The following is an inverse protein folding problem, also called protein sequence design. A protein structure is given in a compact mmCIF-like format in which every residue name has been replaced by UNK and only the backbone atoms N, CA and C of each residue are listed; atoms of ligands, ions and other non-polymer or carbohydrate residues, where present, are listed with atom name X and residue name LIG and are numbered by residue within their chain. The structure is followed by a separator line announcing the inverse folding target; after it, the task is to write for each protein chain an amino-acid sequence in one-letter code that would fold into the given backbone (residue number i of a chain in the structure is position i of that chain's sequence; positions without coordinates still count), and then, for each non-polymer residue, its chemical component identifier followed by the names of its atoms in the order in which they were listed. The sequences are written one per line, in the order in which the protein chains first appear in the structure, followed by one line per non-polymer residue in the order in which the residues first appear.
data_IF_503713600235
#
_entry.id   IF_503713600235
#
_cell.length_a   1.000
_cell.length_b   1.000
_cell.length_c   1.000
_cell.angle_alpha   90.00
_cell.angle_beta   90.00
_cell.angle_gamma   90.00
#
_symmetry.space_group_name_H-M   'P 1'
#
loop_
_entity.id
_entity.type
_entity.pdbx_description
1 polymer ?
#
# COMPACT_ATOMS: atom_id res chain seq x y z
N UNK A 1 7.81 48.54 40.23
CA UNK A 1 9.02 48.83 40.52
C UNK A 1 9.86 46.83 40.02
N UNK A 2 10.23 46.92 38.83
CA UNK A 2 10.73 45.69 38.07
C UNK A 2 12.18 45.25 38.98
N UNK A 3 12.21 43.88 39.81
CA UNK A 3 13.59 43.69 40.30
C UNK A 3 14.30 43.54 39.32
N UNK A 4 15.79 44.12 39.11
CA UNK A 4 16.62 43.84 38.16
C UNK A 4 17.87 42.56 38.61
N UNK A 5 17.81 41.70 37.68
CA UNK A 5 18.56 40.37 37.96
C UNK A 5 20.02 40.86 37.78
N UNK A 6 20.98 40.71 39.01
CA UNK A 6 22.50 40.99 38.63
C UNK A 6 22.82 39.58 38.07
N UNK A 7 23.68 39.88 37.02
CA UNK A 7 24.61 38.94 36.52
C UNK A 7 26.03 38.75 37.30
N UNK A 8 26.10 37.53 37.86
CA UNK A 8 27.65 36.68 38.52
C UNK A 8 28.53 36.01 37.13
N UNK A 9 29.55 37.37 37.47
CA UNK A 9 30.71 36.94 36.45
C UNK A 9 31.76 35.34 36.52
N UNK A 10 31.12 34.27 35.38
CA UNK A 10 31.61 33.07 35.77
C UNK A 10 33.01 33.36 35.36
N UNK A 11 33.98 32.40 36.23
CA UNK A 11 35.17 32.06 36.35
C UNK A 11 35.89 31.62 34.88
N UNK A 12 35.05 31.86 34.23
CA UNK A 12 35.75 30.69 32.64
C UNK A 12 35.31 31.61 31.47
N UNK A 13 35.08 32.67 31.24
CA UNK A 13 35.21 33.40 30.14
C UNK A 13 35.75 33.38 29.76
N UNK A 14 37.09 33.74 29.89
CA UNK A 14 38.71 33.81 28.88
C UNK A 14 38.71 32.09 28.39
N UNK A 15 38.21 30.76 29.02
CA UNK A 15 38.49 29.52 28.05
C UNK A 15 37.18 30.12 27.13
N UNK A 16 36.01 30.79 26.97
CA UNK A 16 35.06 30.55 25.80
C UNK A 16 35.45 31.15 25.30
N UNK A 17 36.25 32.00 25.44
CA UNK A 17 36.74 33.37 24.14
C UNK A 17 38.07 32.88 23.00
N UNK A 18 38.54 31.58 23.77
CA UNK A 18 39.90 30.87 23.01
C UNK A 18 38.89 29.97 22.07
N UNK A 19 37.94 29.02 22.89
CA UNK A 19 36.75 28.62 21.86
C UNK A 19 36.31 28.74 21.03
N UNK A 20 35.86 30.08 21.19
CA UNK A 20 34.86 30.80 19.75
C UNK A 20 35.81 31.01 18.65
N UNK A 21 37.54 31.38 18.92
CA UNK A 21 38.27 31.69 18.43
C UNK A 21 38.51 30.42 17.07
N UNK A 22 38.57 29.45 17.97
CA UNK A 22 39.29 27.80 17.89
C UNK A 22 38.09 27.99 16.76
N UNK A 23 36.91 27.72 17.06
CA UNK A 23 35.82 27.47 15.81
C UNK A 23 35.53 28.16 15.00
N UNK A 24 35.72 29.63 15.12
CA UNK A 24 36.22 30.57 13.58
C UNK A 24 36.83 30.48 13.08
N UNK A 25 38.59 29.99 13.64
CA UNK A 25 39.46 29.64 12.61
C UNK A 25 38.97 28.21 11.97
N UNK A 26 38.73 27.26 12.17
CA UNK A 26 38.31 25.79 11.73
C UNK A 26 37.58 26.26 10.58
N UNK A 27 36.40 27.51 10.98
CA UNK A 27 34.98 27.65 10.15
C UNK A 27 35.98 28.49 8.25
N UNK A 28 36.63 29.10 9.12
CA UNK A 28 37.38 30.33 7.45
C UNK A 28 38.28 28.89 7.46
N UNK A 29 38.65 27.99 7.98
CA UNK A 29 39.94 26.93 7.05
C UNK A 29 39.13 26.33 6.19
N UNK A 30 37.83 25.41 6.67
CA UNK A 30 36.56 24.56 5.58
C UNK A 30 36.09 25.73 4.73
N UNK A 31 35.85 27.23 4.95
CA UNK A 31 35.01 27.82 4.07
C UNK A 31 36.74 28.07 2.99
N UNK A 32 37.85 28.18 3.26
CA UNK A 32 38.86 28.86 2.38
C UNK A 32 39.18 27.40 1.01
N UNK A 33 38.85 25.87 2.44
CA UNK A 33 38.83 24.71 1.19
C UNK A 33 37.87 24.24 0.28
N UNK A 34 36.61 24.58 0.31
CA UNK A 34 35.57 24.41 -0.60
C UNK A 34 35.80 25.69 -1.23
N UNK A 35 36.28 26.97 -0.96
CA UNK A 35 36.49 28.17 -2.22
C UNK A 35 37.53 27.50 -3.04
N UNK A 36 38.63 26.92 -2.73
CA UNK A 36 39.53 26.32 -3.34
C UNK A 36 39.69 24.96 -4.79
N UNK A 37 38.51 24.03 -3.91
CA UNK A 37 38.29 23.37 -4.58
C UNK A 37 37.12 23.44 -5.60
N UNK A 38 36.30 24.69 -5.40
CA UNK A 38 35.33 25.41 -6.37
C UNK A 38 36.14 25.86 -7.71
N UNK A 39 36.99 26.49 -6.89
CA UNK A 39 38.05 27.24 -8.13
C UNK A 39 38.73 26.23 -9.24
N UNK A 40 39.39 24.88 -8.54
CA UNK A 40 40.19 24.48 -9.48
C UNK A 40 39.04 23.31 -10.58
N UNK A 41 37.98 23.68 -10.17
CA UNK A 41 37.25 22.66 -10.89
C UNK A 41 35.65 24.13 -11.94
N UNK A 42 36.37 25.34 -11.82
CA UNK A 42 35.78 26.30 -12.77
C UNK A 42 37.50 26.93 -13.50
N UNK A 43 38.33 25.78 -13.92
CA UNK A 43 39.63 26.14 -14.99
C UNK A 43 39.98 25.03 -15.52
N UNK A 44 39.11 24.40 -16.52
CA UNK A 44 39.20 23.42 -17.42
C UNK A 44 37.91 23.89 -18.68
N UNK A 45 38.94 24.66 -19.99
CA UNK A 45 38.34 25.42 -20.72
C UNK A 45 37.63 24.20 -21.63
N UNK A 46 36.07 25.30 -21.89
CA UNK A 46 35.24 24.67 -23.00
C UNK A 46 36.18 25.54 -24.17
N UNK A 47 37.10 25.29 -24.93
CA UNK A 47 37.64 25.50 -25.97
C UNK A 47 38.79 24.57 -26.61
N UNK A 48 38.11 23.27 -26.82
CA UNK A 48 39.18 22.20 -28.35
C UNK A 48 38.01 21.17 -27.92
N UNK A 49 36.75 21.08 -28.93
CA UNK A 49 36.09 20.09 -29.27
C UNK A 49 35.51 20.35 -30.24
N UNK A 50 35.27 20.98 -31.14
CA UNK A 50 34.95 21.83 -32.45
C UNK A 50 35.67 21.84 -33.75
N UNK A 51 36.32 21.02 -34.16
CA UNK A 51 36.83 20.69 -35.32
C UNK A 51 37.71 19.19 -35.89
N UNK A 52 36.69 18.14 -35.15
CA UNK A 52 37.50 16.97 -35.36
C UNK A 52 36.50 16.10 -35.85
N UNK A 53 34.68 16.05 -35.66
CA UNK A 53 33.50 15.45 -36.47
C UNK A 53 33.25 15.46 -37.68
N UNK A 54 34.00 15.18 -38.65
CA UNK A 54 33.64 14.89 -39.79
C UNK A 54 34.54 13.81 -40.47
N UNK A 55 33.86 12.34 -40.65
CA UNK A 55 35.03 11.45 -40.75
C UNK A 55 35.20 10.56 -39.76
N UNK A 56 33.98 9.71 -39.12
CA UNK A 56 34.03 8.56 -38.58
C UNK A 56 32.85 7.52 -39.15
N UNK A 57 33.11 6.28 -39.10
CA UNK A 57 31.99 5.67 -39.62
C UNK A 57 30.88 5.54 -38.62
N UNK A 58 29.83 5.22 -39.10
CA UNK A 58 28.61 4.31 -38.75
C UNK A 58 28.66 3.54 -37.48
N UNK A 59 27.73 4.05 -36.26
CA UNK A 59 28.21 2.51 -35.30
C UNK A 59 27.31 1.69 -35.74
N UNK A 60 28.02 0.27 -35.75
CA UNK A 60 27.21 -0.54 -36.59
C UNK A 60 26.82 -1.48 -35.61
N UNK A 61 25.05 -0.66 -35.32
CA UNK A 61 24.53 -1.43 -34.02
C UNK A 61 23.82 -3.00 -35.04
N UNK A 62 25.05 -4.08 -34.10
CA UNK A 62 25.16 -5.71 -33.86
C UNK A 62 23.74 -5.72 -32.94
N UNK A 63 22.30 -5.56 -32.87
CA UNK A 63 21.51 -6.10 -32.77
C UNK A 63 21.57 -7.67 -32.40
N UNK A 64 21.73 -7.69 -31.29
CA UNK A 64 21.68 -9.62 -30.92
C UNK A 64 20.55 -9.68 -30.81
N UNK A 65 19.93 -10.74 -31.91
CA UNK A 65 18.94 -11.02 -32.01
C UNK A 65 18.58 -12.14 -31.52
N UNK A 66 17.14 -11.38 -30.31
CA UNK A 66 16.51 -11.85 -29.42
C UNK A 66 14.82 -11.48 -29.80
N UNK A 67 13.72 -11.91 -30.94
CA UNK A 67 12.96 -11.42 -30.82
C UNK A 67 11.93 -10.47 -30.72
N UNK A 68 12.10 -9.63 -31.68
CA UNK A 68 11.79 -7.89 -31.67
C UNK A 68 10.21 -8.14 -32.01
N UNK A 69 9.65 -7.67 -30.84
CA UNK A 69 8.08 -6.47 -31.51
C UNK A 69 8.82 -5.34 -31.32
N UNK A 70 8.40 -4.36 -32.41
CA UNK A 70 8.72 -2.84 -32.81
C UNK A 70 8.15 -2.50 -31.76
N UNK A 71 7.05 -2.67 -31.38
CA UNK A 71 6.06 -1.91 -30.68
C UNK A 71 6.60 -1.35 -29.22
N UNK A 72 8.04 -2.32 -28.98
CA UNK A 72 9.07 -1.54 -27.68
C UNK A 72 9.74 -0.96 -28.02
N UNK A 73 10.49 -0.59 -29.22
CA UNK A 73 11.24 0.47 -29.98
C UNK A 73 11.98 1.38 -29.09
N UNK A 74 10.77 2.87 -28.67
CA UNK A 74 10.92 3.51 -28.20
C UNK A 74 11.19 3.56 -26.48
N UNK A 75 10.78 2.22 -25.72
CA UNK A 75 11.36 2.04 -24.67
C UNK A 75 12.47 1.80 -24.93
N UNK A 76 13.05 0.54 -25.18
CA UNK A 76 14.15 0.53 -25.80
C UNK A 76 15.23 1.78 -25.72
N UNK A 77 14.55 2.63 -26.57
CA UNK A 77 15.63 3.92 -27.13
C UNK A 77 15.54 4.92 -25.54
N UNK A 78 14.39 4.93 -24.97
CA UNK A 78 14.59 6.05 -23.71
C UNK A 78 15.36 5.02 -22.49
N UNK A 79 14.81 3.99 -22.53
CA UNK A 79 15.81 3.22 -21.62
C UNK A 79 17.10 3.18 -21.88
N UNK A 80 17.65 2.67 -23.47
CA UNK A 80 19.57 2.92 -23.39
C UNK A 80 20.43 4.56 -23.36
N UNK A 81 18.80 5.24 -23.05
CA UNK A 81 19.81 6.80 -23.15
C UNK A 81 19.63 7.57 -21.82
N UNK A 82 18.34 6.97 -21.24
CA UNK A 82 18.24 8.06 -19.79
C UNK A 82 18.16 6.81 -18.83
N UNK A 83 18.99 5.43 -18.58
CA UNK A 83 18.89 4.64 -17.31
C UNK A 83 20.06 4.27 -17.46
N UNK A 84 20.94 3.86 -16.27
CA UNK A 84 22.08 3.55 -15.95
C UNK A 84 22.19 1.89 -16.50
N UNK A 85 23.34 1.41 -17.35
CA UNK A 85 23.53 0.39 -17.53
C UNK A 85 23.07 -0.91 -16.94
N UNK A 86 23.45 -0.62 -15.72
CA UNK A 86 22.77 -2.00 -14.93
C UNK A 86 21.11 -2.24 -14.56
N UNK A 87 20.44 -1.43 -14.84
CA UNK A 87 18.91 -0.96 -15.30
C UNK A 87 18.56 -0.93 -16.60
N UNK A 88 19.18 -1.56 -17.31
CA UNK A 88 18.65 -1.48 -18.44
C UNK A 88 18.38 -3.26 -19.26
N UNK A 89 18.17 -4.06 -18.13
CA UNK A 89 18.28 -5.19 -18.13
C UNK A 89 16.95 -5.49 -17.44
N UNK A 90 15.07 -5.36 -18.51
CA UNK A 90 14.01 -5.20 -18.21
C UNK A 90 13.49 -7.08 -17.54
N UNK A 91 12.88 -6.80 -17.05
CA UNK A 91 12.04 -8.18 -16.71
C UNK A 91 10.91 -8.21 -16.76
N UNK A 92 9.81 -9.00 -17.58
CA UNK A 92 8.70 -9.23 -17.74
C UNK A 92 7.93 -9.37 -16.54
N UNK A 93 8.61 -9.24 -15.02
CA UNK A 93 7.48 -9.67 -13.98
C UNK A 93 8.15 -8.35 -12.59
N UNK A 94 9.02 -7.18 -13.54
CA UNK A 94 9.34 -6.55 -12.75
C UNK A 94 10.56 -6.60 -11.58
N UNK A 95 11.01 -8.10 -11.88
CA UNK A 95 11.60 -9.23 -10.68
C UNK A 95 10.93 -9.48 -9.63
N UNK A 96 9.89 -9.61 -9.78
CA UNK A 96 8.74 -10.22 -9.01
C UNK A 96 8.44 -12.19 -9.91
N UNK A 97 8.33 -13.17 -8.85
CA UNK A 97 8.10 -14.24 -9.19
C UNK A 97 6.75 -14.07 -10.05
N UNK A 98 6.13 -13.44 -9.90
CA UNK A 98 4.73 -13.39 -10.56
C UNK A 98 3.64 -11.49 -10.81
N UNK A 99 3.08 -11.11 -11.82
CA UNK A 99 2.08 -10.18 -11.46
C UNK A 99 0.90 -10.67 -11.68
N UNK A 100 -0.16 -10.57 -10.43
CA UNK A 100 -1.58 -10.85 -10.21
C UNK A 100 -2.40 -9.49 -10.89
N UNK A 101 -3.68 -9.68 -11.67
CA UNK A 101 -4.68 -8.41 -11.65
C UNK A 101 -5.53 -8.91 -11.71
N UNK A 102 -6.22 -8.69 -10.96
CA UNK A 102 -7.48 -9.20 -9.62
C UNK A 102 -9.12 -8.49 -10.85
N UNK A 103 -9.21 -9.06 -11.73
CA UNK A 103 -10.39 -8.79 -12.34
C UNK A 103 -11.63 -9.29 -12.63
N UNK A 104 -13.16 -9.30 -12.62
CA UNK A 104 -14.39 -9.71 -13.24
C UNK A 104 -13.91 -10.32 -14.65
N UNK A 105 -14.29 -10.83 -14.68
CA UNK A 105 -14.14 -12.01 -16.10
C UNK A 105 -15.22 -11.31 -17.43
N UNK A 106 -16.03 -10.40 -16.13
CA UNK A 106 -16.98 -9.35 -17.72
C UNK A 106 -16.78 -8.12 -17.40
N UNK A 107 -15.57 -7.68 -17.29
CA UNK A 107 -15.12 -6.10 -17.16
C UNK A 107 -13.84 -6.43 -18.43
N UNK A 108 -14.09 -6.15 -19.18
CA UNK A 108 -13.75 -6.26 -20.89
C UNK A 108 -12.85 -5.38 -21.07
N UNK A 109 -13.61 -4.20 -20.65
CA UNK A 109 -13.35 -2.72 -20.73
C UNK A 109 -11.85 -2.30 -19.54
N UNK A 110 -11.70 -3.18 -18.72
CA UNK A 110 -10.87 -2.92 -17.92
C UNK A 110 -9.50 -3.53 -17.95
N UNK A 111 -10.05 -4.93 -18.46
CA UNK A 111 -9.24 -5.72 -18.96
C UNK A 111 -7.94 -5.65 -19.93
N UNK A 112 -8.74 -4.84 -21.03
CA UNK A 112 -8.52 -4.31 -22.03
C UNK A 112 -7.32 -3.33 -21.98
N UNK A 113 -7.81 -2.32 -20.61
CA UNK A 113 -7.19 -1.43 -20.26
C UNK A 113 -5.90 -1.88 -19.61
N UNK A 114 -5.88 -2.56 -18.75
CA UNK A 114 -4.59 -3.22 -18.16
C UNK A 114 -3.50 -3.79 -18.72
N UNK A 115 -4.46 -4.89 -19.89
CA UNK A 115 -3.49 -5.14 -21.41
C UNK A 115 -2.61 -4.30 -22.25
N UNK A 116 -3.22 -2.99 -22.39
CA UNK A 116 -2.26 -1.99 -22.70
C UNK A 116 -1.12 -1.28 -22.33
N UNK A 117 -1.68 -1.34 -20.79
CA UNK A 117 -0.60 -0.33 -19.84
C UNK A 117 0.21 -1.90 -19.92
N UNK A 118 0.17 -3.07 -19.33
CA UNK A 118 1.17 -4.24 -19.63
C UNK A 118 1.71 -4.37 -20.75
N UNK A 119 1.18 -3.88 -21.93
CA UNK A 119 2.07 -4.32 -23.07
C UNK A 119 2.84 -3.06 -23.10
N UNK A 120 2.72 -1.91 -23.16
CA UNK A 120 3.25 -0.52 -22.98
C UNK A 120 4.51 -0.54 -22.00
N UNK A 121 4.33 -1.28 -20.69
CA UNK A 121 5.27 -1.43 -19.95
C UNK A 121 6.76 -2.45 -20.01
N UNK A 122 6.19 -3.43 -21.21
CA UNK A 122 6.46 -4.36 -21.17
C UNK A 122 6.51 -6.21 -20.16
N UNK A 123 5.33 -5.61 -19.30
CA UNK A 123 5.34 -6.57 -18.36
C UNK A 123 3.87 -7.64 -18.71
N UNK A 124 4.53 -9.21 -18.15
CA UNK A 124 3.05 -9.76 -18.16
C UNK A 124 2.10 -10.10 -16.83
N UNK A 125 1.23 -9.75 -17.11
CA UNK A 125 0.11 -9.72 -16.26
C UNK A 125 -1.03 -11.09 -16.43
N UNK A 126 -0.85 -12.06 -15.20
CA UNK A 126 -2.07 -12.62 -15.11
C UNK A 126 -3.36 -12.25 -14.41
N UNK A 127 -4.67 -12.22 -15.62
CA UNK A 127 -5.75 -12.03 -15.05
C UNK A 127 -6.15 -12.85 -14.14
N UNK A 128 -6.73 -12.79 -12.64
CA UNK A 128 -7.23 -13.65 -11.92
C UNK A 128 -8.93 -13.46 -11.98
N UNK A 129 -9.32 -14.39 -12.43
CA UNK A 129 -11.17 -14.20 -12.15
C UNK A 129 -11.57 -13.66 -11.11
N UNK A 130 -12.03 -12.64 -10.62
CA UNK A 130 -12.47 -12.25 -9.82
C UNK A 130 -14.67 -12.41 -9.47
N UNK A 131 -14.72 -13.51 -8.54
CA UNK A 131 -16.08 -13.65 -7.64
C UNK A 131 -16.89 -12.52 -7.90
N UNK A 132 -17.76 -12.65 -8.91
CA UNK A 132 -18.92 -11.01 -8.63
C UNK A 132 -19.58 -11.31 -7.35
N UNK A 133 -20.33 -9.60 -6.57
CA UNK A 133 -20.98 -9.86 -5.74
C UNK A 133 -21.94 -10.59 -5.18
N UNK A 134 -22.37 -10.61 -6.65
CA UNK A 134 -24.12 -11.89 -6.68
C UNK A 134 -23.55 -13.20 -6.40
N UNK A 135 -22.60 -13.88 -6.78
CA UNK A 135 -22.03 -15.19 -6.48
C UNK A 135 -22.61 -15.60 -5.10
N UNK A 136 -23.04 -17.12 -5.23
CA UNK A 136 -23.98 -17.70 -4.05
C UNK A 136 -22.87 -17.60 -2.97
N UNK A 137 -21.55 -18.01 -2.60
CA UNK A 137 -20.33 -17.96 -1.89
C UNK A 137 -20.64 -16.78 -1.17
N UNK A 138 -20.92 -15.74 -1.64
CA UNK A 138 -20.89 -14.13 -1.15
C UNK A 138 -21.84 -13.91 0.00
N UNK A 139 -23.19 -14.61 -0.27
CA UNK A 139 -24.22 -14.83 0.74
C UNK A 139 -24.33 -15.42 1.49
N UNK A 140 -23.34 -16.64 1.19
CA UNK A 140 -23.08 -17.65 1.88
C UNK A 140 -22.22 -17.19 3.26
N UNK A 141 -20.86 -16.56 2.70
CA UNK A 141 -20.03 -15.93 3.58
C UNK A 141 -20.63 -14.79 4.31
N UNK A 142 -21.12 -14.21 3.91
CA UNK A 142 -22.46 -12.97 4.75
C UNK A 142 -23.05 -13.39 5.79
N UNK A 143 -23.74 -15.00 5.49
CA UNK A 143 -24.07 -15.77 6.54
C UNK A 143 -23.28 -15.69 7.87
N UNK A 144 -22.29 -16.70 7.56
CA UNK A 144 -21.24 -16.74 8.59
C UNK A 144 -20.78 -15.96 9.17
N UNK A 145 -20.21 -14.55 9.02
CA UNK A 145 -19.57 -13.91 9.32
C UNK A 145 -20.48 -12.87 10.07
N UNK A 146 -21.84 -12.84 9.40
CA UNK A 146 -22.67 -12.62 10.68
C UNK A 146 -23.13 -13.39 12.01
N UNK A 147 -23.48 -14.35 11.66
CA UNK A 147 -23.39 -15.00 13.16
C UNK A 147 -22.29 -14.96 14.16
N UNK A 148 -20.74 -14.85 13.45
CA UNK A 148 -20.25 -14.83 14.04
C UNK A 148 -19.90 -13.21 14.75
N UNK A 149 -20.36 -12.22 13.57
CA UNK A 149 -20.40 -10.80 14.70
C UNK A 149 -21.48 -10.81 15.62
N UNK A 150 -22.71 -11.13 15.83
CA UNK A 150 -23.58 -11.59 16.59
C UNK A 150 -22.85 -11.88 17.99
N UNK A 151 -22.45 -13.39 17.97
CA UNK A 151 -21.63 -13.73 18.89
C UNK A 151 -20.67 -12.77 19.24
N UNK A 152 -20.08 -12.29 18.78
CA UNK A 152 -18.74 -11.87 18.96
C UNK A 152 -19.31 -10.46 19.71
N UNK A 153 -20.38 -9.44 19.68
CA UNK A 153 -20.61 -8.54 20.32
C UNK A 153 -21.28 -9.02 21.66
N UNK A 154 -21.93 -10.19 21.56
CA UNK A 154 -22.66 -10.83 23.14
C UNK A 154 -21.16 -10.94 23.94
N UNK A 155 -20.18 -11.15 23.17
CA UNK A 155 -18.98 -11.38 24.16
C UNK A 155 -17.89 -10.18 24.43
N UNK A 156 -18.22 -9.07 23.48
CA UNK A 156 -17.29 -8.19 23.67
C UNK A 156 -18.39 -7.07 24.82
N UNK A 157 -19.51 -7.20 24.74
CA UNK A 157 -20.29 -6.88 25.11
C UNK A 157 -20.22 -6.97 27.15
N UNK A 158 -20.42 -8.40 27.53
CA UNK A 158 -20.65 -9.05 28.75
C UNK A 158 -18.78 -8.62 28.84
N UNK A 159 -17.91 -8.85 28.30
CA UNK A 159 -16.18 -8.54 28.94
C UNK A 159 -16.20 -7.46 29.26
N UNK A 160 -16.60 -6.24 28.45
CA UNK A 160 -16.43 -4.80 28.47
C UNK A 160 -16.86 -4.10 29.94
N UNK A 161 -18.59 -4.38 30.26
CA UNK A 161 -19.26 -4.14 30.41
C UNK A 161 -20.05 -3.01 29.21
N UNK A 162 -19.89 -2.67 28.37
CA UNK A 162 -20.12 -1.46 27.66
C UNK A 162 -21.76 -2.05 27.18
N UNK A 163 -22.61 -1.43 26.68
CA UNK A 163 -23.92 -1.87 25.97
C UNK A 163 -23.42 -2.00 24.65
N UNK A 164 -24.44 -3.02 24.10
CA UNK A 164 -24.03 -3.30 22.72
C UNK A 164 -23.44 -2.55 21.34
N UNK A 165 -24.39 -1.49 21.64
CA UNK A 165 -24.85 0.01 20.80
C UNK A 165 -23.18 0.73 20.58
N UNK A 166 -23.05 0.69 22.02
CA UNK A 166 -21.14 1.69 22.08
C UNK A 166 -20.63 0.53 21.15
N UNK A 167 -20.32 -0.56 20.86
CA UNK A 167 -19.64 -1.08 20.67
C UNK A 167 -19.84 -1.42 18.97
N UNK A 168 -18.51 -1.09 18.31
CA UNK A 168 -18.55 -1.24 16.85
C UNK A 168 -17.61 -0.21 15.97
N UNK A 169 -17.30 0.12 15.00
CA UNK A 169 -16.49 1.23 14.33
C UNK A 169 -16.05 0.37 12.98
N UNK A 170 -15.77 0.18 12.45
CA UNK A 170 -15.21 0.09 10.98
C UNK A 170 -13.78 0.21 10.10
N UNK A 171 -12.73 1.75 10.89
CA UNK A 171 -11.45 2.11 10.76
C UNK A 171 -10.48 1.34 11.59
N UNK A 172 -9.29 1.62 10.88
CA UNK A 172 -8.38 1.61 11.74
C UNK A 172 -8.26 0.79 13.07
N UNK A 173 -7.80 -0.13 13.39
CA UNK A 173 -8.04 -0.75 15.14
C UNK A 173 -9.45 -0.80 15.19
N UNK A 174 -10.22 -1.50 14.11
CA UNK A 174 -11.81 -1.91 14.54
C UNK A 174 -11.67 -3.22 15.37
N UNK A 175 -12.79 -2.71 16.75
CA UNK A 175 -12.93 -3.52 17.70
C UNK A 175 -13.31 -4.72 17.00
N UNK A 176 -13.37 -4.96 15.61
CA UNK A 176 -14.15 -6.36 15.25
C UNK A 176 -12.96 -7.50 14.43
N UNK A 177 -11.62 -6.31 14.98
CA UNK A 177 -10.38 -7.01 14.61
C UNK A 177 -9.67 -7.66 15.53
N UNK A 178 -10.33 -7.37 16.99
CA UNK A 178 -9.81 -7.84 18.25
C UNK A 178 -9.95 -9.44 18.57
N UNK A 179 -8.75 -9.85 19.13
CA UNK A 179 -8.42 -11.21 19.01
C UNK A 179 -7.57 -11.43 20.51
N UNK A 180 -8.16 -12.38 21.54
CA UNK A 180 -6.91 -12.35 22.14
C UNK A 180 -6.47 -13.90 22.20
N UNK A 181 -5.66 -14.30 21.35
CA UNK A 181 -4.94 -16.45 21.13
C UNK A 181 -3.34 -15.79 21.71
N UNK A 182 -3.34 -15.07 23.20
CA UNK A 182 -2.49 -14.92 23.43
C UNK A 182 -1.12 -13.64 22.76
N UNK A 183 -1.35 -12.66 21.90
CA UNK A 183 -1.05 -11.69 21.27
C UNK A 183 -1.64 -10.82 21.91
N UNK A 184 -1.14 -9.30 21.96
CA UNK A 184 -1.60 -7.88 22.46
C UNK A 184 -2.54 -8.01 21.91
N UNK A 185 -4.04 -7.44 22.64
CA UNK A 185 -5.14 -7.16 21.85
C UNK A 185 -4.99 -5.59 21.48
N UNK A 186 -5.07 -5.81 20.23
CA UNK A 186 -5.25 -4.06 19.06
C UNK A 186 -6.62 -3.13 20.05
N UNK A 187 -7.55 -3.35 21.36
CA UNK A 187 -8.01 -2.89 22.09
C UNK A 187 -7.75 -3.15 23.47
N UNK A 188 -7.19 -1.72 24.20
CA UNK A 188 -7.07 -2.30 25.57
C UNK A 188 -8.07 -2.98 26.44
N UNK A 189 -9.44 -2.56 26.34
CA UNK A 189 -10.23 -2.73 27.17
C UNK A 189 -10.95 -4.00 26.94
N UNK A 190 -10.55 -4.65 25.87
CA UNK A 190 -10.49 -5.86 25.05
C UNK A 190 -9.75 -6.93 25.46
N UNK A 191 -8.33 -6.18 26.14
CA UNK A 191 -7.37 -7.19 25.97
C UNK A 191 -7.58 -9.05 26.92
N UNK A 192 -8.44 -8.85 27.47
CA UNK A 192 -8.57 -10.04 28.48
C UNK A 192 -9.73 -11.12 28.12
N UNK A 193 -10.93 -10.28 26.41
CA UNK A 193 -11.57 -11.08 26.18
C UNK A 193 -11.19 -12.37 26.14
N UNK A 194 -12.27 -13.75 25.96
CA UNK A 194 -11.65 -14.92 25.68
C UNK A 194 -12.91 -15.43 24.40
N UNK A 195 -12.69 -16.11 23.48
CA UNK A 195 -12.74 -15.69 22.08
C UNK A 195 -13.22 -17.32 21.90
N UNK A 196 -13.87 -18.19 22.46
CA UNK A 196 -14.11 -19.85 22.68
C UNK A 196 -13.80 -20.44 20.80
N UNK A 197 -13.34 -21.31 21.09
CA UNK A 197 -12.92 -21.55 19.51
C UNK A 197 -14.18 -22.25 18.68
N UNK A 198 -14.45 -21.33 17.32
CA UNK A 198 -15.58 -21.81 16.40
C UNK A 198 -15.55 -23.67 15.62
N UNK A 199 -14.30 -24.23 15.78
CA UNK A 199 -14.24 -25.36 14.67
C UNK A 199 -15.42 -26.23 16.14
N UNK A 200 -15.48 -27.30 15.20
CA UNK A 200 -16.91 -28.02 15.55
C UNK A 200 -17.90 -27.62 15.72
N UNK A 201 -18.08 -26.22 15.50
CA UNK A 201 -19.63 -25.96 15.90
C UNK A 201 -20.53 -25.99 14.91
N UNK A 202 -20.24 -26.78 14.02
CA UNK A 202 -21.51 -27.74 13.44
C UNK A 202 -21.02 -28.97 12.43
N UNK A 203 -21.67 -29.17 12.38
CA UNK A 203 -20.94 -31.38 11.78
C UNK A 203 -20.30 -31.19 10.57
N UNK A 204 -21.01 -30.24 9.59
CA UNK A 204 -20.63 -30.00 7.97
C UNK A 204 -18.99 -29.41 8.05
N UNK A 205 -19.15 -28.63 9.17
CA UNK A 205 -17.30 -28.30 9.10
C UNK A 205 -16.48 -29.30 9.20
N UNK A 206 -16.65 -30.96 9.47
CA UNK A 206 -15.97 -32.14 9.49
C UNK A 206 -14.66 -32.02 10.74
N UNK A 207 -15.17 -30.80 11.70
CA UNK A 207 -14.33 -30.63 12.58
C UNK A 207 -13.55 -29.17 12.60
N UNK A 208 -13.72 -29.12 11.87
CA UNK A 208 -12.96 -27.40 11.52
C UNK A 208 -13.55 -26.24 11.59
N UNK A 209 -13.13 -24.95 11.64
CA UNK A 209 -13.93 -23.56 11.62
C UNK A 209 -14.86 -23.17 10.14
N UNK A 210 -15.39 -22.11 10.11
CA UNK A 210 -16.28 -21.99 9.15
C UNK A 210 -15.38 -21.43 7.88
N UNK A 211 -14.53 -20.68 8.09
CA UNK A 211 -13.45 -20.19 7.48
C UNK A 211 -12.07 -20.94 6.90
N UNK A 212 -11.84 -22.10 7.69
CA UNK A 212 -11.44 -23.54 6.53
C UNK A 212 -12.57 -24.43 6.01
N UNK A 213 -13.56 -24.32 6.39
CA UNK A 213 -14.37 -24.91 5.97
C UNK A 213 -14.92 -24.57 4.06
N UNK A 214 -14.59 -22.91 4.53
CA UNK A 214 -15.13 -22.47 3.21
C UNK A 214 -13.65 -22.83 2.08
N UNK A 215 -13.06 -22.70 2.46
CA UNK A 215 -11.21 -22.86 2.17
C UNK A 215 -11.12 -24.88 1.82
N UNK A 216 -11.84 -25.42 2.12
CA UNK A 216 -12.01 -26.98 1.86
C UNK A 216 -12.82 -27.18 0.68
N UNK A 217 -14.10 -26.92 0.14
CA UNK A 217 -15.11 -26.85 -0.48
C UNK A 217 -14.08 -26.32 -2.02
N UNK A 218 -14.30 -27.34 -3.10
CA UNK A 218 -13.89 -27.25 -4.28
C UNK A 218 -14.61 -26.32 -5.00
N UNK A 219 -16.04 -26.57 -4.97
CA UNK A 219 -16.91 -25.96 -5.70
C UNK A 219 -17.68 -24.87 -4.60
N UNK A 220 -17.49 -23.51 -5.03
CA UNK A 220 -18.01 -22.67 -3.93
C UNK A 220 -19.30 -22.21 -4.97
N UNK A 221 -19.62 -22.46 -6.10
CA UNK A 221 -21.28 -22.50 -6.49
C UNK A 221 -22.13 -23.27 -5.45
N UNK A 222 -21.86 -24.26 -4.76
CA UNK A 222 -22.31 -24.71 -3.52
C UNK A 222 -22.68 -24.25 -1.95
N UNK A 223 -22.03 -23.25 -1.81
CA UNK A 223 -21.99 -22.41 -1.01
C UNK A 223 -23.08 -21.21 -1.07
N UNK A 224 -24.48 -21.30 -0.70
CA UNK A 224 -25.08 -20.72 -0.73
C UNK A 224 -25.96 -19.92 0.62
N UNK A 225 -26.33 -18.77 0.93
CA UNK A 225 -26.89 -18.77 2.10
C UNK A 225 -28.29 -19.54 2.66
N UNK A 226 -28.72 -20.05 3.32
CA UNK A 226 -29.64 -20.84 4.13
C UNK A 226 -31.23 -20.14 3.95
N UNK A 227 -30.70 -18.53 3.72
CA UNK A 227 -31.65 -17.57 3.69
C UNK A 227 -32.16 -17.07 2.26
N UNK A 228 -33.33 -17.43 1.54
CA UNK A 228 -33.02 -16.56 0.10
C UNK A 228 -32.78 -15.35 0.19
N UNK A 229 -33.41 -14.51 1.26
CA UNK A 229 -33.72 -12.93 1.03
C UNK A 229 -33.09 -12.36 2.06
N UNK A 230 -31.22 -13.36 2.19
CA UNK A 230 -30.22 -12.70 2.86
C UNK A 230 -29.72 -11.64 2.72
N UNK A 231 -29.81 -10.40 3.06
CA UNK A 231 -29.39 -8.99 3.14
C UNK A 231 -27.82 -9.20 4.11
N UNK A 232 -26.93 -9.11 2.99
CA UNK A 232 -25.61 -9.23 3.85
C UNK A 232 -25.32 -7.68 4.66
N UNK A 233 -25.57 -6.73 3.88
CA UNK A 233 -25.74 -4.94 4.35
C UNK A 233 -26.80 -5.19 5.62
N UNK A 234 -27.68 -5.63 5.57
CA UNK A 234 -28.61 -5.18 6.58
C UNK A 234 -28.08 -6.26 8.11
N UNK A 235 -27.26 -7.60 7.52
CA UNK A 235 -27.30 -8.28 8.89
C UNK A 235 -25.55 -8.05 9.39
N UNK A 236 -24.77 -7.48 8.36
CA UNK A 236 -23.73 -6.75 8.89
C UNK A 236 -23.52 -5.60 8.90
N UNK A 237 -24.33 -4.39 9.72
CA UNK A 237 -24.55 -3.28 10.05
C UNK A 237 -23.73 -2.80 11.08
N UNK A 238 -23.18 -1.93 11.06
CA UNK A 238 -22.56 -1.40 12.52
C UNK A 238 -22.49 0.03 11.95
N UNK A 239 -23.47 0.17 13.54
CA UNK A 239 -24.20 1.61 14.11
C UNK A 239 -22.93 3.04 14.69
N UNK A 240 -22.23 1.71 14.64
CA UNK A 240 -20.81 2.86 15.26
C UNK A 240 -19.71 3.18 13.60
N UNK A 241 -20.15 2.66 12.74
CA UNK A 241 -19.43 3.22 11.64
C UNK A 241 -20.13 3.94 11.02
N UNK A 242 -19.83 5.69 11.03
CA UNK A 242 -20.56 6.60 10.35
C UNK A 242 -20.88 6.90 8.77
N UNK A 243 -19.49 6.02 8.70
CA UNK A 243 -18.65 6.27 6.80
C UNK A 243 -19.38 4.97 6.57
N UNK A 244 -20.71 5.17 5.20
CA UNK A 244 -21.62 4.39 4.91
C UNK A 244 -20.43 3.45 3.65
N UNK A 245 -19.52 4.10 3.53
CA UNK A 245 -18.45 3.30 2.39
C UNK A 245 -17.65 2.17 2.91
N UNK A 246 -17.73 2.58 4.55
CA UNK A 246 -17.12 1.23 5.21
C UNK A 246 -18.05 -0.07 5.52
N UNK A 247 -19.31 0.49 5.41
CA UNK A 247 -20.03 -0.60 5.38
C UNK A 247 -20.32 -1.85 4.71
N UNK A 248 -19.82 -3.04 5.80
CA UNK A 248 -20.18 -4.50 5.09
C UNK A 248 -21.55 -4.68 4.02
N UNK A 249 -20.73 -4.90 2.23
CA UNK A 249 -21.89 -5.73 2.00
C UNK A 249 -21.62 -6.58 1.02
N UNK A 250 -22.43 -6.63 -0.01
CA UNK A 250 -21.90 -7.77 -1.05
C UNK A 250 -20.22 -7.68 -1.63
N UNK A 251 -20.52 -6.34 -2.53
CA UNK A 251 -18.99 -6.24 -3.27
C UNK A 251 -17.98 -6.18 -2.16
N UNK A 252 -18.08 -5.43 -0.77
CA UNK A 252 -16.86 -5.79 -0.04
C UNK A 252 -16.32 -7.43 0.38
N UNK A 253 -17.28 -8.00 0.62
CA UNK A 253 -17.05 -9.17 1.05
C UNK A 253 -16.59 -10.05 -0.35
N UNK A 254 -17.52 -10.04 -1.33
CA UNK A 254 -16.45 -10.28 -2.99
C UNK A 254 -15.21 -9.63 -2.94
N UNK A 255 -14.94 -8.21 -2.87
CA UNK A 255 -13.68 -7.67 -2.69
C UNK A 255 -12.58 -8.92 -1.42
N UNK A 256 -12.58 -9.07 -0.41
CA UNK A 256 -12.24 -9.82 0.85
C UNK A 256 -11.55 -10.88 0.41
N UNK A 257 -12.63 -11.69 -0.48
CA UNK A 257 -12.71 -13.30 -0.77
C UNK A 257 -11.79 -13.16 -1.96
N UNK A 258 -11.86 -11.95 -3.03
CA UNK A 258 -10.67 -12.71 -3.90
C UNK A 258 -9.26 -12.01 -3.86
N UNK A 259 -9.04 -10.78 -2.67
CA UNK A 259 -7.79 -10.97 -2.13
C UNK A 259 -7.31 -11.98 -1.43
N UNK A 260 -7.72 -12.57 -0.89
CA UNK A 260 -7.68 -13.79 0.19
C UNK A 260 -7.28 -14.92 -1.25
N UNK A 261 -8.20 -15.37 -2.34
CA UNK A 261 -7.74 -16.34 -3.18
C UNK A 261 -6.52 -15.87 -3.93
N UNK A 262 -6.16 -14.89 -4.22
CA UNK A 262 -4.94 -14.13 -4.78
C UNK A 262 -3.66 -14.76 -4.07
N UNK A 263 -3.66 -14.45 -2.60
CA UNK A 263 -3.02 -15.02 -1.44
C UNK A 263 -2.69 -16.30 -1.34
N UNK A 264 -3.78 -17.15 -1.81
CA UNK A 264 -3.73 -18.61 -1.50
C UNK A 264 -3.11 -18.82 -2.96
N UNK A 265 -3.63 -18.85 -3.50
CA UNK A 265 -2.83 -18.89 -5.36
C UNK A 265 -1.22 -19.02 -5.34
N UNK A 266 -0.63 -17.45 -4.49
CA UNK A 266 0.92 -17.36 -4.28
C UNK A 266 1.65 -18.31 -3.44
N UNK A 267 0.49 -18.75 -2.33
CA UNK A 267 1.33 -19.78 -1.92
C UNK A 267 1.28 -21.14 -2.13
N UNK A 268 0.10 -21.98 -2.66
CA UNK A 268 -0.13 -23.01 -3.92
C UNK A 268 0.90 -22.99 -5.38
N UNK A 269 1.28 -22.19 -5.99
CA UNK A 269 2.32 -22.00 -6.53
C UNK A 269 3.79 -21.65 -5.85
N UNK A 270 4.01 -21.67 -4.75
CA UNK A 270 5.32 -21.58 -4.12
C UNK A 270 5.93 -20.40 -4.83
N UNK A 271 5.39 -19.22 -5.43
CA UNK A 271 6.27 -17.84 -5.79
C UNK A 271 6.86 -16.86 -4.56
N UNK A 272 7.74 -16.64 -4.90
CA UNK A 272 9.38 -16.40 -3.64
C UNK A 272 8.51 -14.64 -3.79
N UNK A 273 8.00 -14.03 -4.48
CA UNK A 273 7.08 -13.01 -4.35
C UNK A 273 6.18 -12.64 -5.47
N UNK A 274 4.72 -11.70 -4.99
CA UNK A 274 3.84 -11.39 -6.71
C UNK A 274 3.49 -10.04 -6.13
N UNK A 275 3.51 -8.70 -7.44
CA UNK A 275 2.57 -7.92 -7.44
C UNK A 275 1.12 -8.32 -7.70
N UNK A 276 0.55 -7.91 -6.70
CA UNK A 276 -0.93 -7.93 -6.98
C UNK A 276 -1.75 -6.45 -7.09
N UNK A 277 -2.19 -6.43 -8.19
CA UNK A 277 -2.97 -4.86 -8.83
C UNK A 277 -4.49 -5.54 -9.03
N UNK A 278 -5.03 -4.00 -8.79
CA UNK A 278 -6.76 -4.22 -9.39
C UNK A 278 -6.42 -3.75 -10.24
N UNK A 279 -7.89 -3.82 -11.39
CA UNK A 279 -7.70 -4.14 -12.60
C UNK A 279 -8.64 -1.97 -12.96
N UNK A 280 -8.54 -1.34 -11.92
CA UNK A 280 -8.61 0.12 -11.78
C UNK A 280 -7.14 1.07 -11.82
N UNK A 281 -6.16 0.73 -12.07
CA UNK A 281 -4.81 1.27 -11.84
C UNK A 281 -4.25 1.95 -12.42
N UNK A 282 -3.24 2.80 -13.30
CA UNK A 282 -2.41 4.00 -13.70
C UNK A 282 -0.90 3.68 -12.92
N UNK A 283 0.20 3.45 -13.64
CA UNK A 283 1.43 3.21 -12.97
C UNK A 283 2.64 4.31 -13.53
N UNK A 284 3.23 4.50 -13.05
CA UNK A 284 4.98 5.06 -13.65
C UNK A 284 5.32 4.55 -14.59
N UNK A 285 5.45 5.12 -15.69
CA UNK A 285 6.51 4.51 -17.22
C UNK A 285 7.66 4.31 -16.57
N UNK A 286 8.66 4.28 -15.38
CA UNK A 286 9.87 4.00 -15.07
C UNK A 286 9.45 3.15 -13.79
N UNK A 287 8.70 2.54 -13.51
CA UNK A 287 7.98 1.29 -12.76
C UNK A 287 8.96 0.70 -12.19
N UNK A 288 9.20 0.21 -13.29
CA UNK A 288 10.23 -0.90 -12.94
C UNK A 288 12.07 -0.52 -12.28
N UNK A 289 12.36 0.77 -12.67
CA UNK A 289 13.80 1.13 -12.14
C UNK A 289 13.23 1.64 -11.18
N UNK A 290 11.76 2.70 -10.45
CA UNK A 290 11.64 2.85 -9.23
C UNK A 290 11.58 1.43 -8.20
N UNK A 291 11.25 0.42 -8.74
CA UNK A 291 10.81 -0.52 -7.77
C UNK A 291 12.20 -1.33 -7.65
N UNK A 292 13.09 -1.63 -8.58
CA UNK A 292 14.14 -1.72 -8.20
C UNK A 292 15.33 -1.19 -7.12
N UNK A 293 15.02 0.23 -7.39
CA UNK A 293 16.10 0.84 -6.85
C UNK A 293 15.61 1.14 -4.83
N UNK A 294 14.51 1.04 -4.47
CA UNK A 294 13.73 0.52 -4.07
C UNK A 294 13.54 -0.88 -2.90
N UNK A 295 13.51 -1.55 -3.53
CA UNK A 295 13.73 -3.34 -3.44
C UNK A 295 14.61 -3.80 -2.60
N UNK A 296 16.09 -3.31 -3.27
CA UNK A 296 17.79 -3.62 -2.92
C UNK A 296 17.91 -2.95 -1.07
N UNK A 297 16.93 -1.98 -0.46
CA UNK A 297 17.47 -1.38 1.07
C UNK A 297 15.90 -2.04 1.56
N UNK A 298 14.99 -3.17 0.93
CA UNK A 298 14.00 -3.85 2.21
C UNK A 298 15.41 -5.14 2.86
N UNK A 299 14.87 -5.17 3.98
CA UNK A 299 15.55 -6.44 4.72
C UNK A 299 14.89 -7.90 4.02
N UNK A 300 15.57 -8.71 4.15
CA UNK A 300 15.57 -10.09 3.25
C UNK A 300 14.32 -10.42 4.21
N UNK A 301 13.79 -10.43 4.96
CA UNK A 301 12.19 -10.91 5.88
C UNK A 301 10.89 -9.90 5.58
N UNK A 302 11.22 -9.25 4.30
CA UNK A 302 9.92 -8.10 4.00
C UNK A 302 8.20 -9.21 4.26
N UNK A 303 7.80 -8.47 4.00
CA UNK A 303 6.53 -8.97 4.08
C UNK A 303 5.05 -8.87 3.13
N UNK A 304 5.10 -7.14 3.34
CA UNK A 304 4.18 -6.79 2.30
C UNK A 304 4.92 -5.54 1.77
N UNK A 305 4.91 -5.09 0.52
CA UNK A 305 5.34 -3.54 0.19
C UNK A 305 4.01 -2.94 -0.19
N UNK A 306 3.45 -1.75 0.00
CA UNK A 306 2.53 -1.21 -0.67
C UNK A 306 3.25 -0.46 -2.00
N UNK A 307 2.99 -0.22 -3.10
CA UNK A 307 3.33 0.31 -4.45
C UNK A 307 2.73 1.49 -4.70
N UNK A 308 0.84 1.05 -4.19
CA UNK A 308 0.05 1.97 -4.21
C UNK A 308 -0.78 1.98 -3.05
N UNK A 309 -1.25 2.81 -2.55
CA UNK A 309 -1.92 3.01 -1.35
C UNK A 309 -2.72 4.13 -1.23
N UNK A 310 -3.67 4.13 -0.41
CA UNK A 310 -4.30 5.55 -0.04
C UNK A 310 -4.86 5.72 1.30
N UNK A 311 -5.02 7.08 1.56
CA UNK A 311 -5.41 7.64 3.08
C UNK A 311 -4.65 6.58 4.21
N UNK A 312 -3.02 7.74 4.20
CA UNK A 312 -1.87 7.18 5.35
C UNK A 312 -1.25 8.03 5.53
N UNK A 313 -0.35 7.50 6.56
CA UNK A 313 0.30 8.82 7.09
C UNK A 313 1.89 8.55 6.92
N UNK A 314 2.09 7.76 5.82
CA UNK A 314 3.18 7.40 5.73
C UNK A 314 4.33 8.66 5.26
N UNK A 315 4.03 9.26 4.68
CA UNK A 315 4.84 10.90 3.86
C UNK A 315 5.33 11.65 5.35
N UNK A 316 4.60 11.08 6.90
CA UNK A 316 5.14 12.11 7.78
C UNK A 316 5.93 10.71 8.09
N UNK A 317 6.13 9.57 8.44
CA UNK A 317 7.28 8.76 8.60
C UNK A 317 8.55 9.26 8.35
N UNK A 318 9.51 8.55 9.13
CA UNK A 318 11.04 8.13 8.47
C UNK A 318 11.30 7.74 7.43
N UNK A 319 11.70 8.01 6.39
CA UNK A 319 12.47 7.02 5.49
C UNK A 319 13.41 5.82 5.74
N UNK A 320 13.05 4.82 5.60
CA UNK A 320 14.23 3.94 5.26
C UNK A 320 15.02 3.48 4.62
N UNK A 321 16.22 3.75 4.45
CA UNK A 321 17.24 3.53 3.90
C UNK A 321 17.17 4.02 1.77
N UNK A 322 15.98 4.73 1.94
CA UNK A 322 15.75 4.94 0.69
C UNK A 322 14.67 6.13 0.46
N UNK A 323 14.98 7.35 0.01
CA UNK A 323 13.90 8.58 0.06
C UNK A 323 12.68 8.36 0.01
N UNK A 324 12.16 7.52 -0.93
CA UNK A 324 10.87 6.96 -1.11
C UNK A 324 10.36 5.88 -0.30
N UNK A 325 10.75 5.23 0.77
CA UNK A 325 10.69 3.92 1.43
C UNK A 325 10.53 4.42 2.98
N UNK A 326 9.12 3.49 3.19
CA UNK A 326 8.71 4.07 4.98
C UNK A 326 8.66 2.62 5.24
N UNK A 327 8.52 2.40 6.40
CA UNK A 327 7.75 1.26 7.29
C UNK A 327 6.48 1.36 7.71
N UNK A 328 5.72 0.67 7.19
CA UNK A 328 4.54 1.38 7.28
C UNK A 328 3.93 1.41 8.48
N UNK A 329 2.83 1.86 8.86
CA UNK A 329 1.94 2.01 9.59
C UNK A 329 0.31 1.91 9.11
N UNK A 330 -0.16 2.82 8.28
CA UNK A 330 -1.44 2.60 8.18
C UNK A 330 -1.81 2.69 6.83
N UNK A 331 -1.22 2.20 5.85
CA UNK A 331 -1.70 1.88 4.81
C UNK A 331 -3.42 1.39 4.73
N UNK A 332 -3.88 1.97 3.55
CA UNK A 332 -5.01 1.53 3.13
C UNK A 332 -5.21 1.44 1.52
N UNK A 333 -6.71 0.85 0.78
CA UNK A 333 -6.33 -0.05 0.02
C UNK A 333 -5.48 -0.47 -0.93
N UNK A 334 -5.88 -1.89 -1.12
CA UNK A 334 -4.99 -2.90 -2.05
C UNK A 334 -4.94 -2.73 -3.32
N UNK A 335 -4.87 -1.68 -4.33
CA UNK A 335 -5.15 -1.65 -5.54
C UNK A 335 -3.67 -2.10 -6.41
N UNK A 336 -2.53 -1.60 -5.46
CA UNK A 336 -1.78 -2.33 -6.16
C UNK A 336 -0.23 -2.22 -4.87
N UNK A 337 -0.18 -3.73 -4.28
CA UNK A 337 0.98 -3.83 -3.46
C UNK A 337 1.65 -5.60 -3.98
N UNK A 338 2.63 -5.53 -3.20
CA UNK A 338 3.80 -6.54 -3.83
C UNK A 338 3.86 -7.10 -2.03
N UNK A 339 3.35 -8.70 -2.10
CA UNK A 339 4.01 -9.41 -1.23
C UNK A 339 5.20 -11.17 -1.51
N UNK A 340 5.57 -10.94 -0.16
CA UNK A 340 6.40 -11.96 -0.03
C UNK A 340 6.12 -13.21 0.15
N UNK A 341 6.33 -14.46 0.02
CA UNK A 341 5.64 -15.74 0.47
C UNK A 341 5.95 -15.92 1.69
N UNK A 342 6.52 -15.39 2.37
CA UNK A 342 6.25 -15.07 3.91
C UNK A 342 4.75 -14.29 4.11
N UNK A 343 5.03 -13.20 3.40
CA UNK A 343 4.08 -12.54 3.72
C UNK A 343 2.99 -12.84 3.59
N UNK A 344 2.92 -13.82 2.29
CA UNK A 344 1.72 -14.73 1.76
C UNK A 344 1.03 -15.36 2.98
N UNK A 345 1.48 -16.02 3.73
CA UNK A 345 1.42 -17.03 4.93
C UNK A 345 1.22 -16.46 5.74
N UNK A 346 1.44 -15.46 6.47
CA UNK A 346 1.45 -14.44 7.27
C UNK A 346 -0.06 -14.14 6.87
N UNK A 347 -0.06 -13.37 6.11
CA UNK A 347 -1.52 -12.55 6.12
C UNK A 347 -2.77 -13.75 6.00
N UNK A 348 -2.27 -14.66 5.33
CA UNK A 348 -3.69 -15.36 5.25
C UNK A 348 -3.69 -16.26 6.79
N UNK A 349 -2.81 -16.24 7.52
CA UNK A 349 -2.92 -16.71 8.87
C UNK A 349 -3.74 -15.65 9.60
N UNK A 350 -3.61 -14.60 9.22
CA UNK A 350 -4.22 -13.47 10.08
C UNK A 350 -5.72 -13.60 9.87
N UNK A 351 -5.74 -13.04 8.20
CA UNK A 351 -6.77 -13.04 7.37
C UNK A 351 -7.53 -14.27 7.77
N UNK A 352 -7.51 -15.49 8.31
CA UNK A 352 -8.34 -16.77 8.18
C UNK A 352 -8.53 -16.96 9.54
N UNK A 353 -8.37 -16.11 10.17
CA UNK A 353 -9.33 -16.18 11.35
C UNK A 353 -10.53 -16.14 11.72
N UNK A 354 -11.32 -17.03 12.19
CA UNK A 354 -12.42 -17.07 12.30
C UNK A 354 -13.19 -16.46 13.08
N UNK A 355 -12.41 -15.61 13.65
CA UNK A 355 -13.63 -14.45 14.68
C UNK A 355 -13.20 -13.00 13.79
N UNK A 356 -12.25 -12.37 13.12
CA UNK A 356 -11.98 -11.42 12.77
C UNK A 356 -12.24 -11.94 11.02
N UNK A 357 -12.09 -12.63 10.43
CA UNK A 357 -12.38 -13.19 8.68
C UNK A 357 -14.16 -12.12 8.24
N UNK A 358 -13.60 -11.63 7.38
CA UNK A 358 -15.05 -10.54 6.48
C UNK A 358 -15.36 -9.47 7.63
N UNK A 359 -15.45 -9.45 8.78
CA UNK A 359 -15.73 -8.66 9.87
C UNK A 359 -15.26 -7.57 9.46
N UNK A 360 -14.48 -6.93 8.90
CA UNK A 360 -14.17 -5.23 8.11
C UNK A 360 -13.63 -5.47 6.80
N UNK A 361 -13.51 -4.17 5.97
CA UNK A 361 -13.13 -4.07 4.90
C UNK A 361 -12.12 -5.04 4.61
N UNK A 362 -11.24 -5.41 3.55
CA UNK A 362 -10.03 -6.13 3.40
C UNK A 362 -8.67 -5.44 3.97
N UNK A 363 -8.77 -4.39 3.33
CA UNK A 363 -7.94 -3.26 3.41
C UNK A 363 -7.56 -2.61 4.70
N UNK A 364 -8.81 -2.44 5.30
CA UNK A 364 -8.96 -2.49 7.10
C UNK A 364 -8.31 -2.43 7.94
N UNK A 365 -8.00 -4.45 7.54
CA UNK A 365 -7.10 -5.15 8.41
C UNK A 365 -5.64 -4.77 8.74
N UNK A 366 -5.51 -4.44 7.55
CA UNK A 366 -3.60 -4.05 7.19
C UNK A 366 -2.77 -3.22 8.22
N UNK A 367 -3.59 -1.79 8.65
CA UNK A 367 -2.76 -1.58 9.76
C UNK A 367 -2.87 -1.85 11.06
N UNK A 368 -3.97 -3.42 11.29
CA UNK A 368 -3.94 -4.28 12.79
C UNK A 368 -3.00 -5.49 12.76
N UNK A 369 -2.75 -5.97 11.34
CA UNK A 369 -1.79 -6.96 11.38
C UNK A 369 -0.85 -6.20 11.33
N UNK A 370 -0.23 -4.83 10.93
CA UNK A 370 0.99 -4.20 11.08
C UNK A 370 1.83 -3.96 12.52
N UNK A 371 0.43 -3.59 13.44
CA UNK A 371 0.66 -3.26 14.94
C UNK A 371 0.86 -4.98 15.27
N UNK A 372 0.14 -6.15 14.84
CA UNK A 372 0.09 -7.05 15.42
C UNK A 372 1.57 -7.99 14.73
N UNK A 373 2.91 -7.12 13.86
CA UNK A 373 3.66 -7.50 13.83
C UNK A 373 4.11 -7.61 12.48
N UNK A 374 3.27 -7.63 11.14
CA UNK A 374 3.67 -7.33 9.85
C UNK A 374 4.48 -6.38 9.66
N UNK A 375 5.17 -7.19 8.49
CA UNK A 375 6.80 -6.36 8.69
C UNK A 375 6.70 -5.79 7.34
N UNK A 376 5.84 -5.18 7.44
CA UNK A 376 5.15 -4.58 6.28
C UNK A 376 6.34 -2.61 5.64
N UNK A 377 5.74 -2.54 4.39
CA UNK A 377 6.62 -0.74 3.98
C UNK A 377 5.82 -0.40 3.25
N UNK A 378 5.72 0.99 3.03
CA UNK A 378 5.31 1.51 2.26
C UNK A 378 6.35 2.31 1.25
N UNK A 379 5.76 2.57 0.29
CA UNK A 379 6.04 3.74 -0.70
C UNK A 379 5.36 4.88 -1.04
N UNK A 380 6.34 6.07 -0.28
CA UNK A 380 5.40 7.45 -0.56
C UNK A 380 6.89 8.51 -1.77
N UNK A 381 6.30 8.97 -2.74
CA UNK A 381 4.52 9.17 -3.19
C UNK A 381 4.55 7.85 -3.83
N UNK A 382 3.09 7.37 -3.58
CA UNK A 382 2.83 6.29 -4.44
C UNK A 382 3.33 6.03 -5.98
N UNK A 383 3.56 4.75 -6.47
CA UNK A 383 4.08 4.37 -7.95
C UNK A 383 3.14 3.97 -8.44
N UNK A 384 2.12 3.56 -8.10
CA UNK A 384 0.60 2.88 -8.81
C UNK A 384 -0.48 3.52 -7.87
N UNK A 385 -1.12 4.29 -9.05
CA UNK A 385 -2.43 4.85 -8.49
C UNK A 385 -3.86 4.67 -8.79
N UNK A 386 -4.64 4.73 -8.60
CA UNK A 386 -6.40 4.48 -8.68
C UNK A 386 -6.17 5.25 -10.20
N UNK A 387 -6.58 4.76 -11.22
CA UNK A 387 -6.70 5.69 -12.42
C UNK A 387 -8.35 6.36 -12.50
N UNK A 388 -8.98 6.17 -11.44
CA UNK A 388 -10.34 6.55 -11.68
C UNK A 388 -10.96 6.89 -12.79
N UNK A 389 -10.97 6.58 -13.63
CA UNK A 389 -11.45 6.76 -14.93
C UNK A 389 -12.60 6.54 -15.09
N UNK A 390 -13.25 4.94 -14.81
CA UNK A 390 -13.96 3.85 -14.63
C UNK A 390 -14.75 4.10 -13.01
N UNK A 391 -16.55 3.41 -13.20
CA UNK A 391 -17.01 3.82 -12.20
C UNK A 391 -16.29 2.19 -11.19
N UNK A 392 -16.60 2.91 -9.96
CA UNK A 392 -16.45 1.73 -8.96
C UNK A 392 -17.26 0.05 -9.36
N UNK A 393 -17.09 -0.81 -8.88
CA UNK A 393 -18.10 -2.15 -8.57
C UNK A 393 -18.33 -1.92 -7.03
N UNK A 394 -17.64 -1.43 -6.21
CA UNK A 394 -18.19 -1.65 -4.52
C UNK A 394 -18.92 0.14 -4.23
N UNK A 395 -18.42 0.88 -4.63
CA UNK A 395 -19.26 2.09 -4.28
C UNK A 395 -19.69 2.84 -5.05
N UNK A 396 -20.93 3.86 -5.21
CA UNK A 396 -21.38 4.54 -6.26
C UNK A 396 -20.53 5.32 -6.79
N UNK A 397 -20.83 5.34 -8.09
CA UNK A 397 -19.74 6.36 -8.88
C UNK A 397 -18.50 6.04 -8.62
N UNK A 398 -17.58 7.10 -9.03
CA UNK A 398 -15.97 6.76 -8.96
C UNK A 398 -14.92 6.44 -7.36
N UNK A 399 -15.88 6.66 -6.99
CA UNK A 399 -15.72 6.53 -4.76
C UNK A 399 -14.86 7.81 -4.88
N UNK A 400 -13.89 8.28 -4.08
CA UNK A 400 -13.38 9.31 -3.51
C UNK A 400 -12.57 9.77 -5.13
N UNK A 401 -12.35 11.53 -5.23
CA UNK A 401 -12.20 11.91 -6.14
C UNK A 401 -10.61 11.81 -6.38
N UNK A 402 -9.64 11.51 -4.57
CA UNK A 402 -8.49 11.56 -4.88
C UNK A 402 -7.82 10.39 -5.92
N UNK A 403 -6.78 11.19 -6.39
CA UNK A 403 -5.73 10.42 -6.97
C UNK A 403 -4.55 10.81 -7.03
N UNK A 404 -3.67 10.14 -6.52
CA UNK A 404 -2.18 10.23 -6.45
C UNK A 404 -1.73 10.55 -7.57
N UNK A 405 -0.58 11.74 -7.17
CA UNK A 405 0.02 11.96 -8.68
C UNK A 405 1.01 11.37 -9.25
N UNK A 406 1.06 10.72 -10.63
CA UNK A 406 1.83 10.02 -11.23
C UNK A 406 2.86 11.04 -12.18
N UNK A 407 4.25 10.97 -11.67
CA UNK A 407 4.94 12.35 -12.63
C UNK A 407 5.48 11.36 -13.83
N UNK A 408 4.57 10.39 -14.80
CA UNK A 408 5.04 9.76 -15.78
C UNK A 408 3.95 8.84 -15.88
N UNK A 409 2.71 8.91 -15.82
CA UNK A 409 1.44 7.79 -16.21
C UNK A 409 1.61 7.35 -17.43
N UNK A 410 1.91 5.65 -17.37
CA UNK A 410 2.10 4.85 -18.46
C UNK A 410 0.67 5.15 -19.31
N UNK A 411 -0.66 5.75 -18.57
CA UNK A 411 -2.45 5.90 -19.57
C UNK A 411 -2.28 7.13 -20.37
N UNK A 412 -1.71 7.98 -18.98
CA UNK A 412 -1.14 9.53 -20.36
C UNK A 412 -0.57 9.10 -21.46
N UNK A 413 0.49 8.34 -21.83
CA UNK A 413 1.50 8.31 -22.60
C UNK A 413 0.73 7.54 -23.72
N UNK A 414 -0.21 6.48 -23.71
CA UNK A 414 -0.93 5.43 -24.01
C UNK A 414 -1.85 6.10 -24.96
N UNK A 415 -2.57 7.45 -24.24
CA UNK A 415 -4.04 8.55 -24.65
C UNK A 415 -3.06 9.11 -25.96
N UNK A 416 -1.73 9.83 -25.43
CA UNK A 416 -1.09 10.42 -25.91
C UNK A 416 -0.20 10.25 -27.58
N UNK A 417 -0.17 8.57 -27.64
CA UNK A 417 0.37 8.30 -28.90
C UNK A 417 -1.06 7.70 -29.76
N UNK A 418 -2.18 7.50 -29.43
CA UNK A 418 -3.07 6.95 -30.21
C UNK A 418 -3.66 8.75 -30.86
N UNK A 419 -3.31 9.59 -30.78
CA UNK A 419 -3.43 10.94 -31.09
C UNK A 419 -4.56 11.67 -30.00
N UNK A 420 -4.73 11.34 -28.95
CA UNK A 420 -6.44 11.75 -27.99
C UNK A 420 -5.19 12.42 -26.96
N UNK A 421 -6.44 14.02 -26.72
CA UNK A 421 -5.92 15.19 -26.17
C UNK A 421 -6.04 14.64 -24.62
N UNK A 422 -5.21 14.79 -23.75
CA UNK A 422 -5.14 14.78 -22.15
C UNK A 422 -6.24 16.13 -21.88
N UNK A 423 -7.15 16.40 -21.34
CA UNK A 423 -7.75 17.55 -21.33
C UNK A 423 -7.36 16.78 -19.16
N UNK A 424 -5.98 17.40 -19.21
CA UNK A 424 -5.97 17.97 -17.70
C UNK A 424 -6.05 19.14 -17.52
N UNK A 425 -7.20 19.90 -17.18
CA UNK A 425 -6.96 20.78 -16.06
C UNK A 425 -6.34 20.06 -14.80
N UNK A 426 -5.34 20.77 -14.69
CA UNK A 426 -4.78 20.72 -13.08
C UNK A 426 -5.93 20.96 -12.42
N UNK A 427 -6.53 20.58 -11.27
CA UNK A 427 -7.28 21.23 -10.41
C UNK A 427 -6.72 22.65 -9.91
N UNK A 428 -6.68 23.42 -11.01
CA UNK A 428 -6.99 24.83 -10.61
C UNK A 428 -8.11 24.94 -9.69
N UNK A 429 -6.84 25.35 -8.40
CA UNK A 429 -7.89 25.21 -6.72
C UNK A 429 -9.03 25.86 -7.13
N UNK A 430 -10.55 25.69 -7.17
CA UNK A 430 -11.18 26.46 -6.95
C UNK A 430 -11.31 26.39 -5.51
N UNK A 431 -11.11 27.66 -5.37
CA UNK A 431 -10.92 27.95 -3.83
C UNK A 431 -11.71 27.60 -2.49
N UNK A 432 -12.97 27.17 -3.01
CA UNK A 432 -14.38 26.68 -2.86
C UNK A 432 -14.28 25.19 -2.60
N UNK A 433 -13.77 24.10 -3.24
CA UNK A 433 -13.82 22.58 -3.19
C UNK A 433 -12.58 22.24 -1.77
N UNK A 434 -14.11 21.57 -1.05
CA UNK A 434 -13.42 20.82 0.07
C UNK A 434 -11.91 20.26 -0.05
N UNK A 435 -10.88 20.38 0.65
CA UNK A 435 -9.81 19.46 0.58
C UNK A 435 -9.92 17.83 0.44
N UNK A 436 -9.34 17.38 -0.45
CA UNK A 436 -9.86 15.92 -0.29
C UNK A 436 -9.60 15.04 1.49
N UNK A 437 -10.79 14.33 1.56
CA UNK A 437 -10.48 14.01 3.12
C UNK A 437 -9.29 12.74 3.11
N UNK A 438 -8.82 12.32 2.04
CA UNK A 438 -7.58 11.14 2.06
C UNK A 438 -6.42 12.36 1.84
N UNK A 439 -6.26 13.09 1.36
CA UNK A 439 -5.14 14.86 1.61
C UNK A 439 -5.33 14.95 2.81
N UNK A 440 -6.65 15.42 3.43
CA UNK A 440 -6.57 15.40 4.93
C UNK A 440 -6.00 15.00 5.69
N UNK A 441 -6.09 13.63 5.41
CA UNK A 441 -5.60 12.31 6.35
C UNK A 441 -4.20 12.63 6.67
N UNK A 442 -3.80 12.33 5.01
CA UNK A 442 -2.57 11.88 5.09
C UNK A 442 -1.79 13.24 5.56
N UNK A 443 -1.88 14.56 5.55
CA UNK A 443 -1.22 15.72 6.93
C UNK A 443 -1.76 15.87 7.51
N UNK A 444 -2.59 15.66 8.41
CA UNK A 444 -3.50 15.23 10.18
C UNK A 444 -1.94 15.03 10.72
N UNK A 445 -1.51 15.51 11.64
CA UNK A 445 -0.50 14.72 12.32
C UNK A 445 -1.28 14.58 13.47
N UNK A 446 -1.25 13.14 13.60
CA UNK A 446 -1.99 12.43 14.99
C UNK A 446 -1.85 12.67 16.14
N UNK A 447 -2.49 13.48 17.19
CA UNK A 447 -2.41 14.18 18.16
C UNK A 447 -1.19 13.14 18.90
N UNK A 448 -0.49 13.73 19.40
CA UNK A 448 0.85 13.45 20.16
C UNK A 448 0.27 12.65 21.43
N UNK A 449 -0.73 12.86 21.90
CA UNK A 449 -1.41 12.05 22.84
C UNK A 449 -1.31 10.32 23.02
N UNK A 450 -0.67 9.87 21.73
CA UNK A 450 -0.90 8.06 21.63
C UNK A 450 0.66 7.99 21.61
N UNK A 451 1.41 8.56 21.30
CA UNK A 451 3.02 8.15 21.81
C UNK A 451 3.70 8.49 23.23
N UNK A 452 3.07 8.53 23.85
CA UNK A 452 3.30 8.89 25.26
C UNK A 452 3.48 8.29 26.32
N UNK A 453 2.09 6.92 25.81
CA UNK A 453 2.24 5.74 26.65
C UNK A 453 2.90 4.62 26.21
N UNK A 454 3.56 5.13 25.55
CA UNK A 454 5.33 4.06 24.32
C UNK A 454 6.42 3.97 25.29
N UNK A 455 6.48 5.42 25.54
CA UNK A 455 7.81 5.63 26.33
C UNK A 455 7.78 6.19 27.60
N UNK A 456 7.25 5.20 28.40
CA UNK A 456 7.00 5.27 29.95
C UNK A 456 7.14 3.73 30.71
N UNK A 457 8.03 3.08 29.93
CA UNK A 457 8.07 1.87 31.07
C UNK A 457 9.35 1.33 30.78
N UNK A 458 10.79 1.89 31.13
CA UNK A 458 11.39 1.73 31.71
C UNK A 458 11.81 2.46 32.91
N UNK A 459 12.40 1.74 33.85
CA UNK A 459 12.48 1.72 35.54
C UNK A 459 11.16 2.36 36.26
N UNK A 460 10.88 1.31 36.50
CA UNK A 460 10.23 0.60 38.36
C UNK A 460 10.15 -0.97 38.31
#
# INVERSE_FOLDING_TARGET
MPRTWGLFPSKHAHVWKYFLALMLTLLAASMLAIYRVRESSRLISQKHVLSGAINSPSPDFSLSQTSIDSSLDYRRVLELTTSPKNFNQHHTTLGFGHIYCISLPNRLDRRETMTKIAAALGVEITFVDAIAKEHPVIGWIGEQASEVRRRKLELMSQYSGLEKEKIGGMGPGSVWLTVNNGKAANQEFLRNIELPSLAAARPEFKGGNWVEYLWSVSDHYTLTSSKPDFNVTAEMWDNQEPMLQRQINPATVSTYYNHLRVLRMIQENEEESALILEDDVDMEWDLERRWRSIERHLPSDWETVFLGHCWSHELIQPQFGHPNLHKSTDPLCLHGYAVSLLGSKKLLELYNDPWTSFQTPVDTCIPTFIKLGLNSFSIEPTIINQSKVLRSDIQSGKGSSWKGLLVDSVAERILKSEGKTINQTPHEGNNNIPIDPATLFRYKPTPVKALKDIACNQDA
#
